data_IF_704248232909
#
_entry.id   IF_704248232909
#
_cell.length_a   1.000
_cell.length_b   1.000
_cell.length_c   1.000
_cell.angle_alpha   90.00
_cell.angle_beta   90.00
_cell.angle_gamma   90.00
#
_symmetry.space_group_name_H-M   'P 1'
#
loop_
_entity.id
_entity.type
_entity.pdbx_description
1 polymer ?
#
# COMPACT_ATOMS: atom_id res chain seq x y z
N UNK A 1 -8.23 3.37 16.57
CA UNK A 1 -7.87 3.36 14.89
C UNK A 1 -9.10 3.39 14.71
N UNK A 2 -9.71 4.07 14.11
CA UNK A 2 -10.97 4.14 13.75
C UNK A 2 -10.58 4.46 12.77
N UNK A 3 -10.81 2.92 11.53
CA UNK A 3 -11.17 3.25 9.74
C UNK A 3 -12.20 3.61 9.40
N UNK A 4 -12.23 4.32 8.47
CA UNK A 4 -13.49 5.16 7.94
C UNK A 4 -14.31 4.43 7.34
N UNK A 5 -15.55 4.25 7.20
CA UNK A 5 -16.78 3.71 6.83
C UNK A 5 -16.66 2.67 4.96
N UNK A 6 -15.29 3.24 4.59
CA UNK A 6 -15.07 3.26 3.11
C UNK A 6 -14.13 1.96 3.43
N UNK A 7 -13.38 1.94 4.47
CA UNK A 7 -12.20 0.94 4.65
C UNK A 7 -12.88 -0.40 4.96
N UNK A 8 -13.66 -0.50 6.13
CA UNK A 8 -14.23 -1.57 6.31
C UNK A 8 -15.29 -1.89 5.35
N UNK A 9 -16.16 -1.39 4.61
CA UNK A 9 -16.70 -1.87 3.20
C UNK A 9 -15.31 -2.97 2.30
N UNK A 10 -13.88 -1.87 2.20
CA UNK A 10 -13.50 -2.37 0.93
C UNK A 10 -12.59 -3.64 1.67
N UNK A 11 -12.65 -4.18 3.16
CA UNK A 11 -12.13 -5.30 3.28
C UNK A 11 -12.94 -6.23 2.92
N UNK A 12 -14.68 -5.93 3.41
CA UNK A 12 -15.05 -6.80 3.10
C UNK A 12 -15.91 -7.63 2.25
N UNK A 13 -15.28 -6.83 0.94
CA UNK A 13 -15.46 -7.14 -0.37
C UNK A 13 -16.94 -7.02 -0.25
N UNK A 14 -17.81 -5.78 0.51
CA UNK A 14 -19.19 -4.98 0.09
C UNK A 14 -19.32 -4.62 -1.21
N UNK A 15 -20.35 -4.85 -1.89
CA UNK A 15 -21.03 -4.26 -2.77
C UNK A 15 -21.27 -2.95 -3.26
N UNK A 16 -20.80 -2.44 -2.56
CA UNK A 16 -20.75 -0.97 -2.20
C UNK A 16 -19.23 -0.05 -2.14
N UNK A 17 -18.48 -1.01 -1.91
CA UNK A 17 -17.03 -0.66 -1.78
C UNK A 17 -16.74 0.32 -2.90
N UNK A 18 -15.66 1.41 -1.88
CA UNK A 18 -15.29 2.68 -3.26
C UNK A 18 -13.69 2.32 -2.51
N UNK A 19 -13.16 2.69 -3.59
CA UNK A 19 -10.89 2.95 -3.65
C UNK A 19 -11.29 4.04 -2.60
N UNK A 20 -10.02 3.59 -1.63
CA UNK A 20 -9.88 5.06 -0.41
C UNK A 20 -8.39 5.96 -0.73
N UNK A 21 -8.49 7.31 -0.10
CA UNK A 21 -7.38 7.98 -0.05
C UNK A 21 -6.51 7.29 0.63
N UNK A 22 -5.18 7.82 0.45
CA UNK A 22 -3.83 7.40 1.14
C UNK A 22 -3.79 8.10 2.95
N UNK A 23 -5.20 9.01 3.11
CA UNK A 23 -5.20 9.59 3.87
C UNK A 23 -6.50 9.34 5.25
N UNK A 24 -7.09 8.39 4.24
CA UNK A 24 -8.51 7.62 4.77
C UNK A 24 -8.15 6.58 6.00
N UNK A 25 -6.82 6.02 6.28
CA UNK A 25 -6.35 5.08 6.84
C UNK A 25 -4.76 5.22 7.32
N UNK A 26 -3.96 4.95 8.34
CA UNK A 26 -3.15 4.86 9.23
C UNK A 26 -2.65 3.52 8.30
N UNK A 27 -2.00 3.56 7.18
CA UNK A 27 -1.73 2.21 6.64
C UNK A 27 0.21 2.82 5.93
N UNK A 28 0.95 2.21 6.91
CA UNK A 28 2.46 2.64 6.54
C UNK A 28 3.82 1.09 6.75
N UNK A 29 4.26 1.03 6.10
CA UNK A 29 5.20 0.36 5.96
C UNK A 29 6.73 0.60 5.71
N UNK A 30 7.93 -0.26 5.86
CA UNK A 30 9.23 -0.44 5.49
C UNK A 30 9.68 -1.49 5.06
N UNK A 31 9.22 -1.17 3.38
CA UNK A 31 9.64 -2.43 2.47
C UNK A 31 11.01 -2.76 2.75
N UNK A 32 11.33 -3.92 2.48
CA UNK A 32 12.84 -4.70 2.42
C UNK A 32 12.68 -5.52 0.78
N UNK A 33 13.80 -5.08 0.24
CA UNK A 33 13.91 -5.41 -1.81
C UNK A 33 14.98 -6.17 -1.08
N UNK A 34 15.09 -7.26 -1.79
CA UNK A 34 16.47 -8.35 -2.35
C UNK A 34 16.64 -8.64 -3.76
N UNK A 35 17.81 -8.50 -4.16
CA UNK A 35 17.63 -8.71 -5.90
C UNK A 35 19.20 -8.94 -5.97
N UNK A 36 19.65 -9.56 -6.80
CA UNK A 36 20.61 -10.31 -7.61
C UNK A 36 21.07 -9.65 -8.90
N UNK A 37 20.21 -8.73 -9.43
CA UNK A 37 20.46 -7.59 -10.08
C UNK A 37 21.48 -6.39 -9.95
N UNK A 38 22.31 -6.42 -10.80
CA UNK A 38 23.73 -5.63 -10.81
C UNK A 38 23.28 -4.13 -10.91
N UNK A 39 22.16 -3.46 -12.01
CA UNK A 39 21.61 -2.55 -11.76
C UNK A 39 20.89 -2.13 -10.86
N UNK A 40 20.17 -3.22 -9.88
CA UNK A 40 19.01 -2.61 -9.17
C UNK A 40 19.66 -2.81 -7.54
N UNK A 41 21.33 -3.46 -7.86
CA UNK A 41 22.01 -3.62 -5.96
C UNK A 41 21.81 -2.85 -5.18
N UNK A 42 21.66 -1.36 -5.72
CA UNK A 42 21.42 -0.12 -4.69
C UNK A 42 20.49 -0.44 -3.76
N UNK A 43 19.21 -1.20 -3.87
CA UNK A 43 17.69 -1.68 -3.60
C UNK A 43 18.17 -2.44 -1.58
N UNK A 44 19.15 -3.23 -2.29
CA UNK A 44 19.39 -4.31 -1.42
C UNK A 44 20.37 -3.47 0.00
N UNK A 45 20.61 -1.95 -0.29
CA UNK A 45 20.98 -1.38 1.11
C UNK A 45 20.34 -0.14 1.29
N UNK A 46 19.80 0.21 0.67
CA UNK A 46 18.21 1.58 1.09
C UNK A 46 17.18 0.75 1.89
N UNK A 47 16.79 2.03 2.74
CA UNK A 47 15.77 1.90 3.40
C UNK A 47 14.64 2.76 2.66
N UNK A 48 13.43 2.01 2.95
CA UNK A 48 12.45 2.45 2.52
C UNK A 48 10.94 2.77 3.05
N UNK A 49 10.13 3.94 3.19
CA UNK A 49 9.31 4.16 3.70
C UNK A 49 7.89 4.12 2.42
N UNK A 50 6.45 3.17 3.18
CA UNK A 50 5.20 3.37 2.24
C UNK A 50 4.15 3.88 2.36
N UNK A 51 3.33 4.43 1.94
CA UNK A 51 1.98 4.72 2.38
C UNK A 51 0.86 3.75 1.65
N UNK A 52 0.33 3.34 1.86
CA UNK A 52 -0.81 2.42 1.27
C UNK A 52 -2.53 2.96 1.09
N UNK A 53 -2.89 2.22 0.00
CA UNK A 53 -4.15 2.44 -0.10
C UNK A 53 -5.10 0.89 -0.36
N UNK A 54 -6.26 1.26 -0.25
CA UNK A 54 -7.21 0.40 -0.91
C UNK A 54 -7.90 0.52 -2.27
N UNK A 55 -7.32 -0.16 -3.53
CA UNK A 55 -8.49 0.34 -4.80
C UNK A 55 -8.91 -1.15 -4.82
N UNK A 56 -10.56 -0.30 -5.08
CA UNK A 56 -11.30 -1.58 -5.45
C UNK A 56 -12.01 -1.86 -6.74
N UNK A 57 -11.28 -3.17 -7.52
CA UNK A 57 -12.15 -3.37 -8.85
C UNK A 57 -12.99 -3.86 -9.11
N UNK A 58 -13.69 -4.07 -10.08
CA UNK A 58 -14.65 -5.56 -10.47
C UNK A 58 -14.27 -6.88 -9.95
N UNK A 59 -12.76 -7.25 -10.33
CA UNK A 59 -11.93 -8.25 -9.93
C UNK A 59 -11.80 -8.52 -8.47
N UNK A 60 -12.08 -7.20 -7.52
CA UNK A 60 -11.66 -7.61 -6.01
C UNK A 60 -11.15 -5.89 -5.49
N UNK A 61 -10.63 -6.33 -4.23
CA UNK A 61 -10.32 -5.43 -3.92
C UNK A 61 -8.51 -5.47 -3.61
N UNK A 62 -7.71 -4.43 -3.62
CA UNK A 62 -6.16 -4.41 -3.90
C UNK A 62 -5.60 -3.68 -3.19
N UNK A 63 -4.40 -4.14 -2.96
CA UNK A 63 -3.45 -3.01 -1.44
C UNK A 63 -2.40 -2.55 -2.63
N UNK A 64 -2.27 -0.90 -2.92
CA UNK A 64 -1.80 -0.41 -3.38
C UNK A 64 -0.84 0.55 -1.87
N UNK A 65 0.39 0.13 -3.11
CA UNK A 65 1.42 1.10 -1.92
C UNK A 65 2.59 1.76 -2.93
N UNK A 66 2.30 3.26 -2.30
CA UNK A 66 3.35 4.36 -2.63
C UNK A 66 4.96 4.58 -1.82
N UNK A 67 5.95 3.83 -2.27
CA UNK A 67 7.24 3.13 -1.68
C UNK A 67 8.20 4.91 -2.10
N UNK A 68 9.08 5.29 -0.81
CA UNK A 68 10.02 6.25 -1.28
C UNK A 68 11.00 5.52 -0.58
N UNK A 69 12.19 6.36 -1.38
CA UNK A 69 13.56 5.88 -0.64
C UNK A 69 14.02 6.77 -0.05
N UNK A 70 14.40 6.28 1.75
CA UNK A 70 15.31 7.35 2.20
C UNK A 70 16.53 7.70 1.67
N UNK A 71 16.80 9.04 1.87
CA UNK A 71 17.63 9.66 1.48
C UNK A 71 18.86 10.02 2.99
#
# INVERSE_FOLDING_TARGET
MQGTDALAKAFSNDAWAKSTEFEDQYMRVTPSIETASERLSWLNKAAFVGKGKLDVTPEGTLVVYECFKVD
#
